data_IF_885127880140
#
_entry.id   IF_885127880140
#
_cell.length_a   1.000
_cell.length_b   1.000
_cell.length_c   1.000
_cell.angle_alpha   90.00
_cell.angle_beta   90.00
_cell.angle_gamma   90.00
#
_symmetry.space_group_name_H-M   'P 1'
#
loop_
_entity.id
_entity.type
_entity.pdbx_description
1 polymer ?
#
# COMPACT_ATOMS: atom_id res chain seq x y z
N UNK A 1 -51.89 -13.68 -4.62
CA UNK A 1 -50.88 -12.71 -5.50
C UNK A 1 -50.20 -12.32 -4.08
N UNK A 2 -48.92 -12.62 -4.97
CA UNK A 2 -47.70 -12.76 -3.48
C UNK A 2 -46.43 -12.83 -4.33
N UNK A 3 -46.25 -11.31 -5.05
CA UNK A 3 -44.91 -10.90 -5.96
C UNK A 3 -44.73 -10.00 -6.09
N UNK A 4 -45.41 -9.12 -5.30
CA UNK A 4 -45.07 -7.45 -4.94
C UNK A 4 -43.94 -7.52 -3.61
N UNK A 5 -44.17 -7.90 -2.38
CA UNK A 5 -43.12 -7.96 -1.41
C UNK A 5 -42.08 -7.98 -2.24
N UNK A 6 -42.08 -8.87 -2.64
CA UNK A 6 -40.38 -9.37 -2.96
C UNK A 6 -39.71 -8.56 -3.64
N UNK A 7 -40.02 -7.73 -4.66
CA UNK A 7 -39.39 -6.82 -5.31
C UNK A 7 -39.42 -5.87 -5.01
N UNK A 8 -39.99 -5.11 -3.91
CA UNK A 8 -40.27 -4.38 -2.63
C UNK A 8 -38.80 -4.50 -1.65
N UNK A 9 -38.28 -5.60 -1.53
CA UNK A 9 -37.51 -6.04 -0.52
C UNK A 9 -35.91 -5.90 -1.33
N UNK A 10 -35.95 -6.76 -2.24
CA UNK A 10 -34.97 -6.23 -3.50
C UNK A 10 -34.79 -5.13 -3.96
N UNK A 11 -36.08 -3.95 -4.75
CA UNK A 11 -35.73 -3.10 -4.81
C UNK A 11 -35.41 -1.73 -3.65
N UNK A 12 -35.53 -1.97 -2.81
CA UNK A 12 -35.15 -0.95 -1.59
C UNK A 12 -33.71 -1.38 -0.83
N UNK A 13 -33.62 -2.73 -1.12
CA UNK A 13 -32.20 -3.14 -0.42
C UNK A 13 -31.02 -3.00 -1.55
N UNK A 14 -31.33 -2.48 -3.21
CA UNK A 14 -30.23 -2.44 -4.06
C UNK A 14 -29.80 -1.33 -3.86
N UNK A 15 -31.04 -0.13 -3.69
CA UNK A 15 -30.81 1.16 -3.85
C UNK A 15 -29.91 1.92 -2.49
N UNK A 16 -30.44 1.34 -1.43
CA UNK A 16 -29.26 1.54 -0.26
C UNK A 16 -27.73 0.71 -0.70
N UNK A 17 -27.79 -0.36 -1.09
CA UNK A 17 -26.43 -0.73 -1.61
C UNK A 17 -25.53 0.05 -2.47
N UNK A 18 -26.20 0.61 -3.23
CA UNK A 18 -25.52 1.29 -4.91
C UNK A 18 -24.83 2.67 -4.32
N UNK A 19 -25.66 3.05 -2.52
CA UNK A 19 -24.94 4.16 -1.80
C UNK A 19 -24.10 3.85 -1.14
N UNK A 20 -23.81 2.55 0.09
CA UNK A 20 -23.08 2.81 0.65
C UNK A 20 -21.77 1.30 0.25
N UNK A 21 -21.64 1.05 -0.98
CA UNK A 21 -20.82 -0.08 -1.65
C UNK A 21 -19.69 1.29 -1.86
N UNK A 22 -19.80 2.16 -2.50
CA UNK A 22 -18.86 3.13 -2.95
C UNK A 22 -18.14 3.94 -2.21
N UNK A 23 -18.89 4.16 -1.10
CA UNK A 23 -18.83 4.86 -0.05
C UNK A 23 -17.49 3.53 0.63
N UNK A 24 -17.86 2.39 1.24
CA UNK A 24 -16.95 1.04 1.47
C UNK A 24 -15.53 1.08 0.97
N UNK A 25 -15.75 0.77 -0.47
CA UNK A 25 -14.86 0.52 -1.68
C UNK A 25 -13.87 1.71 -1.55
N UNK A 26 -14.51 3.16 -1.15
CA UNK A 26 -13.64 4.27 -1.63
C UNK A 26 -12.16 4.29 0.65
N UNK A 27 -13.02 4.01 1.69
CA UNK A 27 -12.49 3.34 2.65
C UNK A 27 -11.37 2.41 2.60
N UNK A 28 -11.66 1.31 2.16
CA UNK A 28 -10.88 -0.03 1.65
C UNK A 28 -9.99 0.29 0.91
N UNK A 29 -10.19 1.19 -0.46
CA UNK A 29 -9.36 1.61 -0.97
C UNK A 29 -7.95 2.32 -0.82
N UNK A 30 -8.74 3.43 0.29
CA UNK A 30 -7.54 4.24 0.97
C UNK A 30 -6.61 4.11 2.02
N UNK A 31 -7.28 3.08 2.61
CA UNK A 31 -6.50 1.97 3.68
C UNK A 31 -5.57 1.20 3.60
N UNK A 32 -5.92 0.57 1.64
CA UNK A 32 -4.98 -0.20 1.31
C UNK A 32 -4.09 0.76 0.39
N UNK A 33 -4.31 1.65 -0.34
CA UNK A 33 -3.58 2.89 -0.48
C UNK A 33 -2.09 3.44 0.51
N UNK A 34 -2.66 2.91 1.63
CA UNK A 34 -2.15 3.79 2.88
C UNK A 34 -1.12 2.13 3.83
N UNK A 35 -1.48 1.20 3.48
CA UNK A 35 -0.81 0.31 3.64
C UNK A 35 -0.35 -0.08 2.53
N UNK A 36 -0.45 -0.07 1.21
CA UNK A 36 0.59 -0.39 0.35
C UNK A 36 1.01 1.24 -0.13
N UNK A 37 1.37 2.36 0.64
CA UNK A 37 2.13 3.11 0.71
C UNK A 37 3.63 1.73 0.30
N UNK A 38 4.46 1.60 -1.07
CA UNK A 38 5.60 1.05 -0.86
C UNK A 38 5.80 1.72 0.80
N UNK A 39 6.55 0.97 1.47
CA UNK A 39 7.63 1.39 2.41
C UNK A 39 8.64 1.46 1.08
N UNK A 40 8.80 2.51 1.23
CA UNK A 40 10.11 3.54 0.48
C UNK A 40 10.77 2.80 1.41
N UNK A 41 11.63 1.69 1.55
CA UNK A 41 12.76 1.75 1.55
C UNK A 41 13.69 2.16 0.23
N UNK A 42 13.31 3.62 0.16
CA UNK A 42 14.48 4.41 -0.26
C UNK A 42 15.32 4.44 0.66
N UNK A 43 15.78 3.65 2.00
CA UNK A 43 16.94 3.67 1.84
C UNK A 43 17.77 2.61 1.20
N UNK A 44 17.86 3.67 -0.09
CA UNK A 44 18.63 3.42 -1.01
C UNK A 44 20.04 2.55 -0.68
N UNK A 45 19.78 1.48 -1.37
CA UNK A 45 21.51 0.57 -1.22
C UNK A 45 22.48 1.01 -0.33
N UNK A 46 22.75 2.37 -1.23
CA UNK A 46 23.49 3.54 -0.52
C UNK A 46 23.51 4.45 0.74
N UNK A 47 22.18 4.12 1.11
CA UNK A 47 22.00 4.80 2.62
C UNK A 47 22.18 3.22 3.66
N UNK A 48 21.75 1.98 3.12
CA UNK A 48 22.02 1.18 4.14
C UNK A 48 23.77 1.01 4.31
N UNK A 49 24.16 1.09 3.00
CA UNK A 49 26.10 1.33 2.77
C UNK A 49 26.48 2.08 3.57
N UNK A 50 25.64 3.26 3.68
CA UNK A 50 26.28 4.41 4.21
C UNK A 50 26.30 3.76 6.14
N UNK A 51 24.93 3.88 6.41
CA UNK A 51 24.85 3.11 7.93
C UNK A 51 25.63 2.17 8.28
N UNK A 52 26.13 1.02 7.64
CA UNK A 52 26.99 0.57 7.80
C UNK A 52 28.67 0.98 8.17
N UNK A 53 28.78 1.79 7.50
CA UNK A 53 30.15 2.38 7.37
C UNK A 53 30.33 2.89 8.72
N UNK A 54 29.04 3.79 8.62
CA UNK A 54 29.24 4.73 10.21
C UNK A 54 29.21 3.80 11.39
N UNK A 55 28.97 2.73 11.33
CA UNK A 55 28.86 1.80 12.64
C UNK A 55 29.85 0.81 12.09
N UNK A 56 31.11 1.48 11.33
CA UNK A 56 32.31 0.48 11.12
C UNK A 56 32.43 -0.91 10.72
N UNK A 57 31.08 -1.78 10.38
CA UNK A 57 31.28 -3.11 10.08
C UNK A 57 31.97 -3.02 8.44
N UNK A 58 32.31 -1.98 7.68
CA UNK A 58 32.56 -2.30 6.56
C UNK A 58 33.85 -1.24 6.03
N UNK A 59 34.50 -1.81 5.59
CA UNK A 59 35.67 -0.23 5.25
C UNK A 59 35.72 0.59 4.36
N UNK A 60 36.04 1.49 4.38
CA UNK A 60 36.14 2.39 2.95
C UNK A 60 36.57 1.60 1.75
N UNK A 61 37.08 0.58 1.03
CA UNK A 61 37.81 0.41 0.00
C UNK A 61 36.42 -0.80 -0.29
N UNK A 62 35.84 -1.04 0.35
CA UNK A 62 34.51 -1.95 0.20
C UNK A 62 33.18 -0.90 0.30
N UNK A 63 33.40 0.07 0.72
CA UNK A 63 32.29 1.13 0.51
C UNK A 63 32.56 1.22 -0.49
N UNK A 64 33.59 1.89 -1.48
CA UNK A 64 33.76 2.36 -2.87
C UNK A 64 33.22 1.47 -3.62
N UNK A 65 33.48 0.59 -3.74
CA UNK A 65 33.04 -0.78 -4.45
C UNK A 65 31.98 -1.26 -4.73
N UNK A 66 31.52 -1.14 -3.81
CA UNK A 66 29.38 -1.37 -3.65
C UNK A 66 29.24 0.04 -4.44
N UNK A 67 29.86 1.16 -4.01
CA UNK A 67 29.24 2.66 -4.68
C UNK A 67 29.38 2.27 -6.13
N UNK A 68 30.37 1.72 -6.68
CA UNK A 68 30.38 1.49 -8.31
C UNK A 68 29.81 0.80 -8.93
N UNK A 69 29.41 -0.04 -8.07
CA UNK A 69 28.65 -1.33 -8.84
C UNK A 69 26.75 -0.94 -8.53
N UNK A 70 26.45 0.29 -8.27
CA UNK A 70 25.01 0.27 -7.77
C UNK A 70 25.24 1.66 -8.80
N UNK A 71 26.04 2.53 -9.33
CA UNK A 71 26.31 3.42 -10.75
C UNK A 71 26.02 2.56 -11.61
#
# INVERSE_FOLDING_TARGET
MMGYDFYGIFGGMWLGMVFWVPLVVLVIWALARMVWRPCQNDESPLDLLKRRYARGEISEAEFERAKQGLA
#
